data_IF_674176136708
#
_entry.id   IF_674176136708
#
_cell.length_a   1.000
_cell.length_b   1.000
_cell.length_c   1.000
_cell.angle_alpha   90.00
_cell.angle_beta   90.00
_cell.angle_gamma   90.00
#
_symmetry.space_group_name_H-M   'P 1'
#
loop_
_entity.id
_entity.type
_entity.pdbx_description
1 polymer ?
#
# COMPACT_ATOMS: atom_id res chain seq x y z
N UNK A 1 -65.20 -40.90 66.21
CA UNK A 1 -64.75 -42.38 65.08
C UNK A 1 -63.18 -41.39 64.87
N UNK A 2 -62.23 -42.54 64.81
CA UNK A 2 -61.10 -42.09 63.90
C UNK A 2 -60.05 -41.06 64.24
N UNK A 3 -59.50 -41.55 65.01
CA UNK A 3 -57.74 -40.16 64.83
C UNK A 3 -56.98 -40.41 63.47
N UNK A 4 -56.89 -39.71 63.09
CA UNK A 4 -55.44 -40.28 61.80
C UNK A 4 -54.24 -39.27 62.87
N UNK A 5 -53.29 -40.15 62.72
CA UNK A 5 -52.22 -39.92 62.78
C UNK A 5 -51.17 -38.91 61.95
N UNK A 6 -50.74 -37.87 61.79
CA UNK A 6 -49.68 -37.64 60.18
C UNK A 6 -48.57 -38.20 60.37
N UNK A 7 -47.97 -38.25 59.25
CA UNK A 7 -46.62 -39.53 59.18
C UNK A 7 -46.34 -37.99 58.31
N UNK A 8 -45.15 -37.04 58.99
CA UNK A 8 -43.90 -36.44 58.30
C UNK A 8 -42.99 -37.20 57.42
N UNK A 9 -43.12 -37.40 56.57
CA UNK A 9 -42.05 -37.33 55.16
C UNK A 9 -40.56 -36.16 55.42
N UNK A 10 -39.36 -36.31 55.54
CA UNK A 10 -38.63 -35.54 55.40
C UNK A 10 -38.04 -35.94 54.01
N UNK A 11 -38.20 -35.09 52.82
CA UNK A 11 -37.39 -35.53 51.76
C UNK A 11 -35.95 -34.73 51.83
N UNK A 12 -35.20 -35.46 51.74
CA UNK A 12 -33.76 -34.84 51.71
C UNK A 12 -33.20 -34.37 50.10
N UNK A 13 -33.38 -33.37 49.85
CA UNK A 13 -33.08 -32.75 48.39
C UNK A 13 -31.50 -32.86 48.64
N UNK A 14 -30.75 -34.08 48.33
CA UNK A 14 -29.95 -33.71 47.71
C UNK A 14 -29.20 -32.67 46.59
N UNK A 15 -28.96 -31.39 47.31
CA UNK A 15 -28.38 -30.53 46.06
C UNK A 15 -26.87 -31.47 46.15
N UNK A 16 -26.69 -31.64 44.78
CA UNK A 16 -25.23 -31.83 44.50
C UNK A 16 -24.93 -30.61 43.99
N UNK A 17 -23.87 -29.83 45.02
CA UNK A 17 -23.33 -28.91 44.61
C UNK A 17 -21.92 -29.36 43.78
N UNK A 18 -22.31 -29.60 42.60
CA UNK A 18 -21.11 -29.47 42.02
C UNK A 18 -20.46 -28.69 41.96
N UNK A 19 -19.17 -29.32 42.78
CA UNK A 19 -18.01 -28.05 43.19
C UNK A 19 -17.07 -28.90 41.47
N UNK A 20 -17.35 -27.89 40.34
CA UNK A 20 -16.67 -28.05 39.46
C UNK A 20 -14.88 -27.42 39.88
N UNK A 21 -14.29 -28.49 40.04
CA UNK A 21 -12.80 -28.64 40.12
C UNK A 21 -12.65 -27.24 38.84
N UNK A 22 -12.29 -26.20 39.34
CA UNK A 22 -11.78 -25.44 38.09
C UNK A 22 -10.90 -26.33 37.33
N UNK A 23 -11.18 -26.73 36.43
CA UNK A 23 -10.00 -27.48 35.56
C UNK A 23 -8.35 -26.78 35.79
N UNK A 24 -7.51 -27.43 35.77
CA UNK A 24 -6.28 -26.81 36.07
C UNK A 24 -5.65 -26.10 34.88
N UNK A 25 -5.12 -25.02 34.57
CA UNK A 25 -4.45 -24.09 33.69
C UNK A 25 -3.46 -24.18 33.42
N UNK A 26 -2.61 -24.56 32.42
CA UNK A 26 -1.45 -23.75 32.24
C UNK A 26 -1.49 -22.75 31.57
N UNK A 27 -0.42 -21.90 32.22
CA UNK A 27 -0.63 -20.16 32.07
C UNK A 27 0.80 -20.07 30.89
N UNK A 28 0.86 -20.09 29.69
CA UNK A 28 2.12 -19.41 28.98
C UNK A 28 2.21 -18.43 28.77
N UNK A 29 3.41 -17.19 29.19
CA UNK A 29 3.66 -15.75 29.07
C UNK A 29 4.72 -16.18 27.87
N UNK A 30 4.36 -15.78 26.63
CA UNK A 30 6.16 -15.67 25.79
C UNK A 30 6.70 -14.38 25.96
N UNK A 31 7.86 -14.76 25.52
CA UNK A 31 8.75 -13.47 25.60
C UNK A 31 8.40 -12.54 24.16
N UNK A 32 8.04 -11.32 24.18
CA UNK A 32 7.95 -10.43 22.55
C UNK A 32 9.50 -10.91 21.97
N UNK A 33 9.49 -11.27 20.43
CA UNK A 33 10.13 -11.68 19.63
C UNK A 33 10.69 -9.75 19.30
N UNK A 34 12.25 -9.89 19.51
CA UNK A 34 12.87 -8.25 18.51
C UNK A 34 13.19 -8.82 17.55
N UNK A 35 12.54 -9.90 16.49
CA UNK A 35 13.12 -10.12 15.31
C UNK A 35 12.28 -9.00 13.93
N UNK A 36 13.13 -8.72 12.72
CA UNK A 36 11.78 -7.65 12.37
C UNK A 36 11.15 -9.25 11.32
N UNK A 37 9.96 -9.12 10.99
CA UNK A 37 9.11 -9.92 10.60
C UNK A 37 8.58 -9.68 9.39
N UNK A 38 8.33 -10.26 8.62
CA UNK A 38 8.05 -9.86 6.89
C UNK A 38 6.48 -10.02 7.40
N UNK A 39 5.88 -9.02 7.70
CA UNK A 39 4.33 -9.08 7.60
C UNK A 39 3.44 -8.47 6.02
N UNK A 40 2.45 -9.47 6.16
CA UNK A 40 1.99 -8.98 4.57
C UNK A 40 1.40 -7.57 4.83
N UNK A 41 1.31 -6.73 3.51
CA UNK A 41 0.77 -5.71 3.25
C UNK A 41 1.90 -4.71 4.15
N UNK A 42 2.59 -4.72 4.69
CA UNK A 42 3.61 -3.54 5.57
C UNK A 42 5.02 -3.97 5.29
N UNK A 43 5.88 -2.78 5.30
CA UNK A 43 7.36 -2.85 5.18
C UNK A 43 7.72 -2.18 3.91
N UNK A 44 8.72 -2.39 3.36
CA UNK A 44 9.31 -1.89 2.34
C UNK A 44 8.59 -2.75 1.55
N UNK A 45 8.44 -1.70 -0.03
CA UNK A 45 8.23 -3.00 -1.48
C UNK A 45 9.64 -2.88 -2.21
N UNK A 46 9.39 -3.64 -3.38
CA UNK A 46 10.17 -3.98 -4.38
C UNK A 46 9.39 -2.73 -5.10
N UNK A 47 10.51 -2.41 -6.06
CA UNK A 47 9.91 -1.18 -6.94
C UNK A 47 10.47 -1.66 -8.49
N UNK A 48 9.26 -2.39 -9.36
CA UNK A 48 9.48 -2.70 -10.86
C UNK A 48 10.22 -4.02 -10.66
N UNK A 49 10.06 -4.54 -10.20
CA UNK A 49 10.74 -6.28 -9.59
C UNK A 49 10.10 -6.96 -9.01
N UNK A 50 10.76 -7.83 -8.31
CA UNK A 50 10.14 -8.68 -7.30
C UNK A 50 11.97 -8.64 -6.38
N UNK A 51 10.93 -9.94 -5.39
CA UNK A 51 12.40 -10.71 -4.36
C UNK A 51 13.34 -11.37 -5.33
N UNK A 52 14.22 -10.85 -4.95
CA UNK A 52 15.67 -11.89 -5.75
C UNK A 52 16.02 -11.43 -7.11
N UNK A 53 15.41 -10.08 -7.90
CA UNK A 53 15.65 -10.08 -9.20
C UNK A 53 16.93 -9.14 -9.84
N UNK A 54 17.08 -7.99 -8.68
CA UNK A 54 18.01 -7.16 -8.63
C UNK A 54 18.53 -6.52 -9.90
N UNK A 55 17.49 -5.67 -10.92
CA UNK A 55 17.44 -5.27 -11.60
C UNK A 55 17.75 -4.35 -11.44
N UNK A 56 18.67 -3.23 -12.46
CA UNK A 56 18.77 -1.67 -12.61
C UNK A 56 17.25 -1.01 -12.26
N UNK A 57 17.23 -0.02 -12.08
CA UNK A 57 16.29 1.45 -11.16
C UNK A 57 15.48 1.61 -12.41
N UNK A 58 14.43 1.55 -12.86
CA UNK A 58 13.57 1.90 -13.56
C UNK A 58 12.36 2.76 -13.04
N UNK A 59 12.04 4.03 -13.39
CA UNK A 59 10.90 5.00 -12.79
C UNK A 59 9.46 4.40 -13.42
N UNK A 60 8.96 4.06 -14.60
CA UNK A 60 8.00 3.47 -15.17
C UNK A 60 8.14 2.11 -16.02
N UNK A 61 6.99 1.24 -15.99
CA UNK A 61 7.64 0.04 -16.72
C UNK A 61 6.80 0.71 -18.16
N UNK A 62 8.04 0.64 -19.44
CA UNK A 62 7.61 0.82 -20.64
C UNK A 62 7.77 0.22 -21.75
N UNK A 63 8.01 -1.09 -21.34
CA UNK A 63 8.00 -2.42 -22.12
C UNK A 63 7.44 -3.64 -21.42
N UNK A 64 6.22 -4.66 -21.77
CA UNK A 64 5.84 -5.64 -21.04
C UNK A 64 6.50 -6.73 -21.26
N UNK A 65 7.90 -6.69 -21.05
CA UNK A 65 9.04 -8.30 -21.34
C UNK A 65 8.90 -8.71 -19.47
N UNK A 66 7.82 -10.08 -19.49
CA UNK A 66 8.06 -10.86 -18.43
C UNK A 66 9.09 -11.47 -18.29
N UNK A 67 10.33 -11.92 -19.20
CA UNK A 67 11.45 -12.61 -19.26
C UNK A 67 12.09 -11.93 -18.69
N UNK A 68 11.71 -10.61 -18.33
CA UNK A 68 12.98 -10.15 -17.20
C UNK A 68 13.37 -10.59 -15.36
N UNK A 69 11.77 -11.33 -15.25
CA UNK A 69 11.56 -11.33 -14.01
C UNK A 69 12.40 -13.07 -13.72
N UNK A 70 11.89 -13.31 -12.34
CA UNK A 70 11.90 -14.33 -11.56
C UNK A 70 13.17 -15.33 -12.57
N UNK A 71 14.08 -15.07 -12.30
CA UNK A 71 15.11 -15.37 -12.83
C UNK A 71 16.72 -16.23 -12.00
N UNK A 72 15.70 -15.64 -10.45
CA UNK A 72 16.70 -15.99 -9.74
C UNK A 72 15.75 -16.78 -8.59
N UNK A 73 16.02 -17.53 -7.98
CA UNK A 73 15.64 -18.81 -6.98
C UNK A 73 15.85 -17.98 -5.74
N UNK A 74 17.00 -17.59 -5.29
CA UNK A 74 16.66 -16.53 -4.42
C UNK A 74 15.46 -15.35 -4.39
N UNK A 75 15.17 -14.80 -3.05
CA UNK A 75 14.24 -13.75 -2.93
C UNK A 75 14.73 -12.56 -1.99
N UNK A 76 16.13 -12.91 -2.20
CA UNK A 76 16.82 -11.54 -1.47
C UNK A 76 17.52 -10.72 -2.63
N UNK A 77 16.74 -9.25 -2.23
CA UNK A 77 17.73 -8.21 -3.22
C UNK A 77 18.74 -7.86 -2.90
N UNK A 78 19.48 -6.95 -3.11
CA UNK A 78 21.29 -6.61 -2.82
C UNK A 78 20.84 -5.47 -1.55
N UNK A 79 21.57 -5.61 -0.06
CA UNK A 79 21.21 -4.81 0.64
C UNK A 79 19.78 -4.33 1.15
N UNK A 80 19.00 -4.75 0.61
CA UNK A 80 17.09 -4.21 0.42
C UNK A 80 16.85 -5.15 1.65
N UNK A 81 16.20 -4.30 2.65
CA UNK A 81 14.72 -5.19 3.09
C UNK A 81 14.31 -6.51 2.54
N UNK A 82 13.97 -7.87 2.84
CA UNK A 82 12.88 -8.77 1.93
C UNK A 82 12.02 -8.11 2.37
N UNK A 83 10.63 -8.07 1.22
CA UNK A 83 9.71 -7.68 1.38
C UNK A 83 8.27 -8.76 1.30
N UNK A 84 7.49 -8.05 1.36
CA UNK A 84 6.15 -9.29 1.04
C UNK A 84 5.35 -7.94 0.00
N UNK A 85 5.69 -7.00 -1.30
CA UNK A 85 5.34 -6.25 -1.56
C UNK A 85 5.88 -5.79 -2.94
N UNK A 86 5.43 -6.08 -3.85
CA UNK A 86 5.71 -5.40 -5.04
C UNK A 86 5.78 -4.53 -5.58
N UNK A 87 5.26 -3.22 -5.54
CA UNK A 87 5.44 -2.22 -6.42
C UNK A 87 5.42 -1.88 -8.16
N UNK A 88 4.51 -2.31 -8.93
CA UNK A 88 4.89 -1.85 -10.48
C UNK A 88 3.97 -0.43 -10.70
N UNK A 89 4.63 0.22 -11.45
CA UNK A 89 4.11 1.25 -12.45
C UNK A 89 4.23 0.97 -13.16
N UNK A 90 3.07 1.22 -14.55
CA UNK A 90 3.20 0.42 -15.61
C UNK A 90 2.17 1.59 -16.77
N UNK A 91 3.19 2.17 -17.86
CA UNK A 91 2.61 2.96 -18.88
C UNK A 91 1.30 2.72 -19.29
N UNK A 92 0.50 3.32 -19.38
CA UNK A 92 -1.07 3.06 -20.13
C UNK A 92 -0.78 2.49 -21.86
N UNK A 93 0.13 3.17 -22.24
CA UNK A 93 0.72 2.67 -23.62
C UNK A 93 1.11 0.96 -23.40
N UNK A 94 1.69 0.41 -22.33
CA UNK A 94 2.32 -0.86 -22.70
C UNK A 94 0.90 -1.85 -22.14
N UNK A 95 0.12 -1.24 -21.17
CA UNK A 95 -1.58 -2.41 -20.95
C UNK A 95 -2.03 -2.31 -21.84
N UNK A 96 -2.31 -1.14 -23.12
CA UNK A 96 -3.19 -0.85 -23.96
C UNK A 96 -2.68 -0.82 -25.32
N UNK A 97 -1.93 -1.25 -25.69
CA UNK A 97 -1.01 -0.96 -26.85
C UNK A 97 -1.93 -0.86 -28.18
N UNK A 98 -3.06 -1.36 -28.03
CA UNK A 98 -3.97 -0.99 -29.48
C UNK A 98 -5.37 -0.59 -28.88
N UNK A 99 -6.31 0.07 -28.99
CA UNK A 99 -7.64 0.53 -28.61
C UNK A 99 -8.27 -0.42 -28.01
N UNK A 100 -8.57 -1.04 -26.82
CA UNK A 100 -9.18 -2.34 -26.45
C UNK A 100 -8.84 -3.51 -26.37
N UNK A 101 -7.42 -3.55 -26.76
CA UNK A 101 -6.79 -4.92 -26.48
C UNK A 101 -5.70 -4.87 -25.14
N UNK A 102 -6.00 -5.40 -24.36
CA UNK A 102 -5.38 -4.87 -23.57
C UNK A 102 -4.44 -6.27 -23.05
N UNK A 103 -3.08 -5.78 -22.51
CA UNK A 103 -1.74 -7.19 -22.49
C UNK A 103 -2.28 -7.03 -20.70
N UNK A 104 -3.28 -7.98 -20.75
CA UNK A 104 -3.50 -9.07 -19.48
C UNK A 104 -2.74 -9.91 -19.24
N UNK A 105 -2.69 -10.87 -20.55
CA UNK A 105 -1.43 -11.75 -20.14
C UNK A 105 -0.13 -11.19 -19.12
N UNK A 106 0.16 -9.73 -19.53
CA UNK A 106 1.69 -9.54 -18.52
C UNK A 106 1.18 -8.80 -16.80
N UNK A 107 -0.16 -8.49 -17.10
CA UNK A 107 -0.38 -8.32 -15.30
C UNK A 107 -0.76 -9.47 -14.62
N UNK A 108 -1.55 -10.57 -15.47
CA UNK A 108 -1.42 -12.17 -14.90
C UNK A 108 -0.10 -12.76 -14.36
N UNK A 109 0.72 -12.56 -15.18
CA UNK A 109 2.69 -13.10 -15.31
C UNK A 109 2.93 -12.31 -14.00
N UNK A 110 2.67 -10.67 -14.05
CA UNK A 110 3.15 -10.32 -12.45
C UNK A 110 2.84 -10.53 -11.52
N UNK A 111 0.75 -10.98 -10.88
CA UNK A 111 0.49 -11.65 -10.57
C UNK A 111 0.75 -13.16 -9.57
N UNK A 112 1.02 -14.07 -10.80
CA UNK A 112 1.71 -15.11 -10.77
C UNK A 112 2.86 -14.88 -10.14
N UNK A 113 4.28 -14.87 -10.38
CA UNK A 113 5.15 -14.36 -10.22
C UNK A 113 5.34 -13.48 -8.84
N UNK A 114 4.45 -12.74 -8.57
CA UNK A 114 4.57 -11.98 -7.05
C UNK A 114 3.91 -13.05 -5.79
N UNK A 115 3.17 -14.22 -6.29
CA UNK A 115 2.66 -14.82 -5.57
C UNK A 115 3.98 -16.43 -5.30
N UNK A 116 4.16 -16.89 -6.10
CA UNK A 116 5.54 -17.21 -6.24
C UNK A 116 6.56 -16.55 -5.68
N UNK A 117 7.30 -15.26 -5.04
CA UNK A 117 8.28 -14.91 -4.76
C UNK A 117 7.66 -14.12 -3.24
N UNK A 118 6.14 -14.67 -2.78
CA UNK A 118 5.76 -14.65 -1.65
C UNK A 118 5.79 -12.87 -1.43
N UNK A 119 5.23 -12.54 -2.22
CA UNK A 119 4.64 -10.96 -1.97
C UNK A 119 3.23 -10.62 -3.05
N UNK A 120 2.62 -9.82 -3.07
CA UNK A 120 1.40 -9.37 -3.69
C UNK A 120 1.66 -7.94 -4.36
N UNK A 121 1.03 -7.88 -5.21
CA UNK A 121 1.13 -6.91 -6.17
C UNK A 121 0.80 -5.62 -5.60
N UNK A 122 1.27 -4.28 -5.63
CA UNK A 122 0.58 -2.99 -5.49
C UNK A 122 0.74 -2.73 -6.92
N UNK A 123 -0.25 -2.01 -7.71
CA UNK A 123 -0.27 -1.70 -9.64
C UNK A 123 -0.74 0.48 -9.43
N UNK A 124 -0.11 0.70 -10.26
CA UNK A 124 -0.29 2.10 -10.55
C UNK A 124 -0.45 1.46 -12.09
N UNK A 125 -1.77 2.47 -13.05
CA UNK A 125 -1.19 2.49 -13.84
C UNK A 125 -1.50 3.85 -14.74
N UNK A 126 0.08 4.24 -15.09
CA UNK A 126 0.53 6.08 -15.21
C UNK A 126 -0.01 5.83 -16.67
N UNK A 127 -0.71 7.60 -16.69
CA UNK A 127 -1.23 7.70 -18.29
C UNK A 127 -0.42 7.94 -19.06
N UNK A 128 0.59 8.75 -18.80
CA UNK A 128 2.15 8.90 -19.84
C UNK A 128 2.83 9.56 -18.80
N UNK A 129 4.28 9.92 -19.22
CA UNK A 129 5.30 10.90 -18.61
C UNK A 129 5.63 11.72 -20.26
N UNK A 130 6.38 12.12 -19.86
CA UNK A 130 6.63 13.46 -20.44
C UNK A 130 7.78 13.50 -21.75
N UNK A 131 8.17 12.11 -22.19
CA UNK A 131 9.23 12.03 -23.33
C UNK A 131 8.05 11.78 -24.66
N UNK A 132 8.78 11.60 -25.84
CA UNK A 132 7.60 10.79 -26.64
C UNK A 132 7.59 9.49 -26.56
N UNK A 133 8.43 8.78 -26.33
CA UNK A 133 8.27 7.45 -26.02
C UNK A 133 7.94 6.75 -24.70
N UNK A 134 7.31 7.56 -23.84
CA UNK A 134 6.57 7.15 -22.65
C UNK A 134 5.41 8.50 -22.54
N UNK A 135 4.71 8.24 -23.91
CA UNK A 135 3.59 9.05 -24.12
C UNK A 135 2.12 8.37 -24.04
N UNK A 136 1.14 8.62 -23.84
CA UNK A 136 -0.17 7.90 -24.14
C UNK A 136 -0.17 6.81 -25.40
N UNK A 137 -0.81 5.62 -25.48
CA UNK A 137 -0.62 5.04 -26.59
C UNK A 137 -1.02 5.76 -27.92
N UNK A 138 -0.44 5.04 -28.95
CA UNK A 138 -0.01 5.25 -29.87
C UNK A 138 -1.33 5.52 -31.23
N UNK A 139 -2.37 4.82 -30.88
CA UNK A 139 -3.68 5.34 -31.28
C UNK A 139 -4.34 6.50 -30.75
N UNK A 140 -3.98 6.45 -29.54
CA UNK A 140 -4.94 7.54 -28.59
C UNK A 140 -3.86 9.25 -29.33
N UNK A 141 -2.66 9.09 -29.25
CA UNK A 141 -1.99 10.51 -29.53
C UNK A 141 -2.44 10.52 -31.35
N UNK A 142 -2.14 9.39 -32.01
CA UNK A 142 -3.09 9.57 -33.10
C UNK A 142 -4.27 10.31 -33.31
N UNK A 143 -5.39 10.29 -32.41
CA UNK A 143 -6.71 10.70 -32.54
C UNK A 143 -6.58 12.47 -31.75
N UNK A 144 -5.80 12.27 -30.71
CA UNK A 144 -5.79 13.84 -30.51
C UNK A 144 -4.87 15.04 -30.80
N UNK A 145 -3.68 14.57 -32.11
CA UNK A 145 -2.81 14.67 -32.33
C UNK A 145 -1.30 14.97 -31.92
N UNK A 146 -0.80 15.65 -32.62
CA UNK A 146 0.61 15.96 -31.91
C UNK A 146 0.89 17.00 -31.20
N UNK A 147 0.31 18.00 -30.41
CA UNK A 147 0.19 18.57 -29.40
C UNK A 147 0.64 18.04 -28.03
N UNK A 148 1.96 18.76 -27.27
CA UNK A 148 1.82 17.93 -26.60
C UNK A 148 2.04 19.06 -25.40
N UNK A 149 1.82 20.35 -24.81
CA UNK A 149 2.06 21.16 -24.22
C UNK A 149 0.62 21.92 -23.49
N UNK A 150 -0.18 22.09 -23.04
CA UNK A 150 -0.97 22.15 -22.25
C UNK A 150 -1.12 23.30 -21.04
N UNK A 151 -2.18 23.43 -20.42
CA UNK A 151 -2.50 24.29 -18.93
C UNK A 151 -0.97 23.91 -17.87
N UNK A 152 -0.89 23.29 -18.20
CA UNK A 152 0.12 22.57 -17.14
C UNK A 152 1.18 21.61 -17.35
N UNK A 153 2.41 22.15 -17.54
CA UNK A 153 3.82 21.43 -18.06
C UNK A 153 3.93 20.15 -18.22
N UNK A 154 3.41 19.10 -17.41
CA UNK A 154 2.89 17.96 -16.72
C UNK A 154 1.64 17.39 -17.61
N UNK A 155 1.20 18.06 -18.43
CA UNK A 155 0.45 17.39 -19.37
C UNK A 155 0.87 17.03 -20.43
N UNK A 156 0.81 16.25 -21.12
CA UNK A 156 0.88 15.46 -22.71
C UNK A 156 -0.01 15.29 -23.56
N UNK A 157 -1.06 15.30 -23.19
CA UNK A 157 -2.19 15.40 -23.87
C UNK A 157 -2.87 16.58 -22.88
N UNK A 158 -4.72 16.76 -23.38
CA UNK A 158 -5.19 17.68 -22.90
C UNK A 158 -6.39 16.65 -21.82
N UNK A 159 -5.91 16.85 -20.92
CA UNK A 159 -6.91 15.96 -19.92
C UNK A 159 -8.70 16.68 -19.92
N UNK A 160 -8.92 18.11 -20.10
CA UNK A 160 -10.46 18.30 -20.42
C UNK A 160 -11.11 17.72 -21.94
N UNK A 161 -10.34 17.19 -22.69
CA UNK A 161 -10.69 16.35 -23.46
C UNK A 161 -11.56 15.30 -23.26
N UNK A 162 -12.63 14.97 -23.51
CA UNK A 162 -13.62 13.92 -23.17
C UNK A 162 -13.17 12.59 -23.79
N UNK A 163 -12.38 13.08 -24.52
CA UNK A 163 -11.50 11.47 -25.42
C UNK A 163 -11.00 10.67 -24.02
N UNK A 164 -10.05 11.81 -23.43
CA UNK A 164 -9.20 11.23 -22.09
C UNK A 164 -10.00 10.54 -21.41
N UNK A 165 -11.28 11.01 -20.74
CA UNK A 165 -11.41 10.46 -19.73
C UNK A 165 -12.22 8.76 -19.92
N UNK A 166 -13.29 8.97 -21.40
CA UNK A 166 -13.41 8.04 -22.42
C UNK A 166 -12.44 6.83 -22.04
N UNK A 167 -11.25 7.25 -22.97
CA UNK A 167 -10.46 5.99 -22.86
C UNK A 167 -9.46 5.53 -22.01
N UNK A 168 -8.53 6.69 -20.96
CA UNK A 168 -7.84 6.32 -20.21
C UNK A 168 -8.59 5.69 -18.68
N UNK A 169 -10.08 6.42 -18.33
CA UNK A 169 -10.75 6.36 -17.60
C UNK A 169 -11.49 4.65 -17.94
N UNK A 170 -11.95 4.66 -19.04
CA UNK A 170 -11.95 2.97 -19.77
C UNK A 170 -11.58 2.13 -19.44
N UNK A 171 -10.13 2.49 -19.92
CA UNK A 171 -8.92 1.06 -19.21
C UNK A 171 -8.83 0.77 -17.60
N UNK A 172 -8.73 1.70 -17.27
CA UNK A 172 -8.97 1.55 -15.61
C UNK A 172 -10.17 1.05 -15.41
N UNK A 173 -11.29 0.80 -15.46
CA UNK A 173 -12.88 0.45 -15.29
C UNK A 173 -12.70 -0.97 -16.03
N UNK A 174 -12.22 -1.47 -16.91
CA UNK A 174 -11.46 -2.73 -17.66
C UNK A 174 -10.39 -3.18 -16.75
N UNK A 175 -9.53 -2.69 -16.46
CA UNK A 175 -8.46 -3.31 -14.96
C UNK A 175 -9.64 -3.82 -13.92
N UNK A 176 -9.75 -3.06 -13.68
CA UNK A 176 -11.16 -2.95 -12.87
C UNK A 176 -12.04 -4.55 -12.70
N UNK A 177 -12.58 -4.21 -13.49
CA UNK A 177 -13.86 -5.34 -14.08
C UNK A 177 -12.75 -6.53 -13.83
N UNK A 178 -11.89 -6.98 -14.45
CA UNK A 178 -10.87 -7.99 -14.13
C UNK A 178 -10.13 -8.23 -12.52
N UNK A 179 -9.63 -7.14 -12.04
CA UNK A 179 -8.83 -7.56 -10.98
C UNK A 179 -9.28 -6.92 -9.55
N UNK A 180 -10.49 -6.16 -9.57
CA UNK A 180 -11.02 -6.28 -8.12
C UNK A 180 -11.62 -7.43 -7.78
N UNK A 181 -10.67 -7.50 -6.37
CA UNK A 181 -10.78 -8.35 -4.99
C UNK A 181 -10.21 -9.73 -5.88
N UNK A 182 -8.78 -9.49 -6.76
CA UNK A 182 -7.99 -10.66 -6.77
C UNK A 182 -6.69 -10.58 -5.54
N UNK A 183 -6.95 -12.14 -4.62
CA UNK A 183 -6.07 -12.01 -3.86
C UNK A 183 -4.51 -11.36 -3.68
N UNK A 184 -3.96 -11.57 -4.99
CA UNK A 184 -2.73 -11.39 -4.90
C UNK A 184 -2.07 -10.12 -5.58
N UNK A 185 -3.58 -8.87 -5.49
CA UNK A 185 -3.33 -7.55 -5.52
C UNK A 185 -3.61 -6.54 -4.30
N UNK A 186 -2.56 -6.39 -3.87
CA UNK A 186 -2.72 -5.64 -2.43
C UNK A 186 -3.58 -4.43 -2.22
N UNK A 187 -3.14 -3.52 -3.89
CA UNK A 187 -3.62 -2.36 -3.66
C UNK A 187 -3.38 -1.83 -5.41
N UNK A 188 -4.15 -0.58 -5.52
CA UNK A 188 -4.42 0.19 -6.68
C UNK A 188 -3.71 1.64 -6.30
N UNK A 189 -2.96 2.10 -6.67
CA UNK A 189 -2.79 3.33 -7.02
C UNK A 189 -3.27 4.64 -7.62
N UNK A 190 -4.42 5.17 -7.66
CA UNK A 190 -5.05 5.93 -8.33
C UNK A 190 -4.16 7.37 -8.74
N UNK A 191 -4.31 7.28 -10.33
CA UNK A 191 -3.57 7.92 -11.26
C UNK A 191 -4.43 8.79 -12.03
N UNK A 192 -4.95 10.22 -12.27
CA UNK A 192 -5.53 10.28 -13.48
C UNK A 192 -4.84 11.52 -14.25
N UNK A 193 -4.03 12.19 -13.99
CA UNK A 193 -3.45 13.25 -14.63
C UNK A 193 -1.53 13.19 -13.72
N UNK A 194 -0.62 13.98 -14.95
CA UNK A 194 -0.05 14.30 -14.68
C UNK A 194 1.97 13.11 -14.86
N UNK A 195 2.93 14.07 -15.27
CA UNK A 195 4.05 12.68 -15.73
C UNK A 195 3.63 11.54 -14.35
N UNK A 196 3.57 10.27 -15.39
CA UNK A 196 4.09 9.23 -14.45
C UNK A 196 2.77 8.71 -13.86
N UNK A 197 1.60 9.74 -13.50
CA UNK A 197 -0.01 9.81 -12.99
C UNK A 197 0.45 10.69 -11.65
N UNK A 198 1.57 11.64 -11.17
CA UNK A 198 1.62 11.76 -9.95
C UNK A 198 0.66 13.23 -9.33
N UNK A 199 -0.41 13.70 -10.54
CA UNK A 199 -1.35 14.48 -10.49
C UNK A 199 -0.72 16.06 -10.61
N UNK A 200 -0.01 16.68 -11.17
CA UNK A 200 0.66 17.67 -11.71
C UNK A 200 -0.25 17.90 -12.71
N UNK A 201 -1.27 19.16 -11.73
CA UNK A 201 -2.01 20.19 -13.08
C UNK A 201 -3.52 19.85 -12.32
N UNK A 202 -3.71 18.52 -11.53
CA UNK A 202 -5.01 18.38 -10.88
C UNK A 202 -5.95 19.36 -10.60
N UNK A 203 -5.11 20.35 -10.14
CA UNK A 203 -5.97 21.94 -9.45
C UNK A 203 -6.51 22.76 -10.55
N UNK A 204 -5.97 22.27 -11.82
CA UNK A 204 -6.46 22.91 -12.78
C UNK A 204 -7.78 22.19 -13.60
N UNK A 205 -7.63 20.90 -13.32
CA UNK A 205 -8.95 20.17 -14.14
C UNK A 205 -10.62 20.94 -13.60
N UNK A 206 -11.29 20.60 -14.24
CA UNK A 206 -12.45 21.29 -14.11
C UNK A 206 -13.29 20.13 -13.02
N UNK A 207 -14.44 20.62 -12.59
CA UNK A 207 -14.61 19.57 -11.00
C UNK A 207 -15.34 18.31 -12.02
N UNK A 208 -16.10 18.61 -13.17
CA UNK A 208 -16.30 17.53 -14.23
C UNK A 208 -15.68 16.35 -14.75
N UNK A 209 -14.26 16.54 -14.97
CA UNK A 209 -13.53 15.92 -15.90
C UNK A 209 -12.71 15.54 -14.10
N UNK A 210 -12.20 15.82 -13.32
CA UNK A 210 -11.75 14.97 -12.06
C UNK A 210 -12.69 14.04 -11.78
N UNK A 211 -13.67 14.36 -11.46
CA UNK A 211 -14.92 12.92 -10.63
C UNK A 211 -14.78 12.47 -11.50
N UNK A 212 -14.96 12.73 -12.85
CA UNK A 212 -14.79 10.92 -14.10
C UNK A 212 -13.77 10.37 -14.20
N UNK A 213 -12.77 11.11 -13.71
CA UNK A 213 -11.50 10.48 -13.83
C UNK A 213 -11.34 9.79 -12.40
N UNK A 214 -11.44 10.34 -11.57
CA UNK A 214 -11.73 9.40 -9.80
C UNK A 214 -12.83 8.25 -9.93
N UNK A 215 -13.91 8.59 -10.76
CA UNK A 215 -14.94 7.59 -10.50
C UNK A 215 -14.48 6.39 -11.39
N UNK A 216 -13.51 6.49 -11.99
CA UNK A 216 -13.30 5.30 -12.68
C UNK A 216 -12.74 4.14 -12.41
N UNK A 217 -11.66 4.88 -10.76
CA UNK A 217 -11.74 3.55 -9.57
C UNK A 217 -12.23 3.38 -8.65
N UNK A 218 -13.45 4.36 -8.28
CA UNK A 218 -14.21 4.55 -7.22
C UNK A 218 -15.45 3.54 -7.09
N UNK A 219 -15.79 3.02 -8.69
CA UNK A 219 -16.61 2.70 -9.26
C UNK A 219 -16.17 1.12 -9.18
N UNK A 220 -14.43 1.30 -9.80
CA UNK A 220 -14.81 0.10 -10.34
C UNK A 220 -14.03 -0.95 -9.18
N UNK A 221 -13.05 -0.29 -8.00
CA UNK A 221 -12.66 -1.10 -7.22
C UNK A 221 -13.04 -1.47 -5.56
N UNK A 222 -13.85 -2.02 -5.56
CA UNK A 222 -15.39 -1.93 -4.32
C UNK A 222 -13.96 -3.29 -3.40
N UNK A 223 -13.62 -3.88 -4.04
CA UNK A 223 -12.86 -5.19 -2.90
C UNK A 223 -11.31 -5.04 -2.61
N UNK A 224 -10.60 -4.10 -3.60
CA UNK A 224 -9.22 -4.00 -3.61
C UNK A 224 -8.86 -3.07 -3.39
N UNK A 225 -8.11 -2.42 -2.26
CA UNK A 225 -7.66 -1.18 -1.52
C UNK A 225 -6.86 -0.08 -2.59
N UNK A 226 -7.91 1.18 -2.37
CA UNK A 226 -7.35 2.14 -3.36
C UNK A 226 -6.54 2.66 -2.41
N UNK A 227 -5.43 3.12 -2.98
CA UNK A 227 -4.52 4.28 -2.29
C UNK A 227 -4.22 5.60 -3.12
N UNK A 228 -4.25 6.63 -2.55
CA UNK A 228 -4.46 7.95 -3.31
C UNK A 228 -2.60 9.11 -3.28
N UNK A 229 -2.41 9.69 -4.11
CA UNK A 229 -1.12 10.18 -3.35
C UNK A 229 -2.05 11.98 -3.32
N UNK A 230 -1.58 12.30 -1.79
CA UNK A 230 -2.45 13.67 -1.47
C UNK A 230 -1.95 14.79 -2.26
N UNK A 231 -2.22 14.77 -3.47
CA UNK A 231 -2.02 16.02 -4.37
C UNK A 231 -3.25 16.19 -4.61
N UNK A 232 -4.00 17.46 -4.80
CA UNK A 232 -5.24 18.39 -5.26
C UNK A 232 -6.24 17.88 -4.00
N UNK A 233 -6.55 19.69 -2.61
CA UNK A 233 -7.33 19.25 -2.32
C UNK A 233 -9.11 18.60 -2.45
N UNK A 234 -9.19 19.56 -3.48
CA UNK A 234 -10.84 18.85 -3.88
C UNK A 234 -10.77 17.56 -3.98
N UNK A 235 -9.50 17.11 -4.67
CA UNK A 235 -9.85 15.56 -5.30
C UNK A 235 -9.99 14.47 -4.14
N UNK A 236 -8.91 14.79 -3.67
CA UNK A 236 -8.87 14.16 -1.73
C UNK A 236 -10.40 13.99 -0.78
N UNK A 237 -10.76 15.27 -1.00
CA UNK A 237 -12.51 15.55 -0.56
C UNK A 237 -13.29 14.80 -1.22
N UNK A 238 -13.32 14.67 -2.39
CA UNK A 238 -14.18 14.13 -3.35
C UNK A 238 -13.80 12.57 -2.91
N UNK A 239 -13.16 12.18 -2.94
CA UNK A 239 -12.40 10.50 -2.72
C UNK A 239 -12.85 10.45 -1.76
N UNK A 240 -13.03 11.33 -0.45
CA UNK A 240 -13.32 10.99 0.96
C UNK A 240 -14.71 10.75 1.06
N UNK A 241 -15.78 12.05 0.12
CA UNK A 241 -16.79 11.54 0.32
C UNK A 241 -17.36 10.76 -0.48
N UNK A 242 -16.88 10.04 -1.54
CA UNK A 242 -17.82 8.92 -2.35
C UNK A 242 -17.27 7.64 -2.88
N UNK A 243 -16.17 7.53 -1.84
CA UNK A 243 -15.75 6.14 -1.91
C UNK A 243 -16.21 5.49 -1.38
N UNK A 244 -16.38 3.80 -1.44
CA UNK A 244 -17.28 2.92 -0.77
C UNK A 244 -16.77 2.23 -0.06
N UNK A 245 -15.52 1.91 -0.21
CA UNK A 245 -14.24 1.98 0.97
C UNK A 245 -13.44 2.60 1.14
N UNK A 246 -13.37 2.49 2.44
CA UNK A 246 -11.91 3.41 2.48
C UNK A 246 -10.60 3.55 1.76
N UNK A 247 -9.87 4.79 1.33
CA UNK A 247 -9.31 4.72 0.56
C UNK A 247 -7.78 5.10 1.01
N UNK A 248 -6.89 4.29 1.17
CA UNK A 248 -5.17 4.83 1.96
C UNK A 248 -4.70 5.96 0.89
N UNK A 249 -3.86 6.29 1.39
CA UNK A 249 -3.06 7.48 0.80
C UNK A 249 -1.29 7.33 1.08
N UNK A 250 -0.84 7.71 -0.40
CA UNK A 250 0.43 8.01 -0.29
C UNK A 250 0.91 9.48 -0.80
N UNK A 251 2.70 9.45 -0.11
CA UNK A 251 3.02 10.54 -0.58
C UNK A 251 4.41 10.25 -0.76
N UNK A 252 4.66 11.11 -2.12
CA UNK A 252 6.23 11.05 -2.79
C UNK A 252 7.26 12.12 -1.96
N UNK A 253 8.54 11.37 -2.68
CA UNK A 253 9.66 12.11 -1.94
C UNK A 253 9.90 12.19 -0.25
N UNK A 254 9.89 10.94 0.43
CA UNK A 254 10.19 10.83 1.75
C UNK A 254 11.84 10.90 1.47
N UNK A 255 12.31 11.81 2.77
CA UNK A 255 13.39 11.93 3.30
C UNK A 255 14.02 13.41 2.26
N UNK A 256 13.19 14.22 1.75
CA UNK A 256 13.40 15.44 1.05
C UNK A 256 13.76 16.36 2.03
N UNK A 257 14.89 16.37 3.01
CA UNK A 257 15.39 17.48 3.78
C UNK A 257 16.29 18.90 3.36
N UNK A 258 15.99 18.78 1.87
CA UNK A 258 16.63 19.98 1.58
C UNK A 258 16.82 19.65 -0.37
N UNK A 259 16.81 18.31 -0.82
CA UNK A 259 17.00 18.06 -2.02
C UNK A 259 16.85 19.25 -3.21
N UNK A 260 15.43 19.93 -3.03
CA UNK A 260 15.52 20.92 -3.84
C UNK A 260 14.85 22.45 -3.66
N UNK A 261 15.73 22.63 -2.40
CA UNK A 261 15.41 23.65 -1.51
C UNK A 261 15.85 24.92 -1.63
N UNK A 262 16.91 24.56 -2.98
CA UNK A 262 17.98 25.46 -3.48
C UNK A 262 17.22 26.45 -4.70
N UNK A 263 16.28 25.24 -5.51
CA UNK A 263 15.14 25.28 -6.75
C UNK A 263 13.72 26.05 -6.24
N UNK A 264 13.61 25.75 -4.53
CA UNK A 264 12.17 25.92 -4.38
C UNK A 264 12.11 26.73 -2.81
N UNK A 265 13.08 27.88 -2.96
CA UNK A 265 12.94 28.87 -2.10
C UNK A 265 13.28 27.96 -0.56
N UNK A 266 13.87 27.34 -0.78
CA UNK A 266 13.87 26.67 1.30
C UNK A 266 13.13 25.46 1.24
N UNK A 267 12.26 25.33 0.31
CA UNK A 267 10.83 24.40 0.77
C UNK A 267 11.70 22.88 0.66
N UNK A 268 10.84 22.56 1.56
CA UNK A 268 11.14 21.02 1.19
C UNK A 268 9.70 19.97 1.93
N UNK A 269 9.90 18.41 1.32
CA UNK A 269 8.67 18.01 1.45
C UNK A 269 8.45 17.40 3.21
N UNK A 270 9.38 17.33 3.78
CA UNK A 270 9.70 17.04 5.31
C UNK A 270 9.39 17.91 6.65
N UNK A 271 9.51 19.17 5.74
CA UNK A 271 9.65 20.51 6.61
C UNK A 271 8.07 20.75 6.31
N UNK A 272 7.42 21.21 5.60
CA UNK A 272 6.83 22.17 4.56
C UNK A 272 5.36 21.40 4.11
N UNK A 273 5.68 20.30 3.11
CA UNK A 273 4.95 19.68 2.75
C UNK A 273 3.93 18.62 3.22
N UNK A 274 4.51 17.69 4.15
CA UNK A 274 3.66 16.88 4.68
C UNK A 274 2.84 17.05 5.78
N UNK A 275 3.55 17.86 6.76
CA UNK A 275 2.99 18.60 7.79
C UNK A 275 1.51 19.39 7.71
N UNK A 276 1.76 20.26 6.42
CA UNK A 276 0.50 21.26 5.82
C UNK A 276 -0.37 20.50 5.23
N UNK A 277 0.04 19.58 4.17
CA UNK A 277 -0.82 18.57 3.89
C UNK A 277 -1.83 17.73 4.25
N UNK A 278 -1.38 17.00 5.47
CA UNK A 278 -1.63 15.97 6.03
C UNK A 278 -2.82 16.71 7.11
N UNK A 279 -3.07 17.81 7.38
CA UNK A 279 -3.61 19.01 8.32
C UNK A 279 -4.68 18.88 7.01
N UNK A 280 -4.11 20.19 6.09
CA UNK A 280 -5.21 20.78 5.40
C UNK A 280 -6.23 19.69 4.15
N UNK A 281 -6.05 18.89 4.52
CA UNK A 281 -6.79 17.86 3.61
C UNK A 281 -7.44 16.82 4.50
N UNK A 282 -7.09 16.82 5.89
CA UNK A 282 -7.91 16.00 6.88
C UNK A 282 -7.62 14.73 6.87
N UNK A 283 -5.99 14.38 6.63
CA UNK A 283 -5.58 13.28 6.75
C UNK A 283 -4.94 12.50 8.23
N UNK A 284 -4.98 13.18 8.88
CA UNK A 284 -4.28 13.04 10.42
C UNK A 284 -4.74 11.53 10.50
N UNK A 285 -6.11 10.80 11.03
CA UNK A 285 -6.32 9.61 11.00
C UNK A 285 -7.14 9.04 9.92
N UNK A 286 -6.39 9.24 8.80
CA UNK A 286 -6.72 8.23 7.41
C UNK A 286 -6.04 6.84 7.69
N UNK A 287 -5.03 6.89 8.90
CA UNK A 287 -4.28 6.11 9.22
C UNK A 287 -5.14 4.47 9.55
N UNK A 288 -6.50 4.84 10.37
CA UNK A 288 -7.23 4.09 11.25
C UNK A 288 -8.40 3.29 10.08
N UNK A 289 -8.53 3.53 8.69
CA UNK A 289 -9.04 3.04 7.89
C UNK A 289 -8.17 2.22 6.51
N UNK A 290 -7.49 3.09 6.47
CA UNK A 290 -6.44 2.63 4.94
C UNK A 290 -4.89 3.04 5.19
N UNK A 291 -5.02 1.71 4.15
CA UNK A 291 -3.22 1.93 3.78
C UNK A 291 -2.29 3.68 3.80
N UNK A 292 -0.96 3.03 4.29
CA UNK A 292 -0.55 4.52 3.86
C UNK A 292 0.81 4.32 3.62
N UNK A 293 1.45 4.71 2.34
CA UNK A 293 2.42 4.50 1.67
C UNK A 293 3.30 5.93 1.34
N UNK A 294 4.46 5.55 1.53
CA UNK A 294 5.38 7.01 1.38
C UNK A 294 6.70 6.46 -0.11
N UNK A 295 7.08 7.07 -1.04
CA UNK A 295 8.36 6.89 -1.93
C UNK A 295 9.26 7.40 -1.30
N UNK A 296 10.61 7.20 -1.53
CA UNK A 296 11.58 7.69 -1.38
C UNK A 296 12.28 8.98 -2.28
N UNK A 297 12.75 10.11 -1.93
CA UNK A 297 13.33 11.24 -2.56
C UNK A 297 14.55 10.57 -3.34
N UNK A 298 14.74 10.74 -4.96
CA UNK A 298 16.23 10.10 -4.99
C UNK A 298 16.33 8.52 -4.50
N UNK A 299 17.27 8.15 -4.22
CA UNK A 299 17.97 6.74 -3.80
C UNK A 299 18.78 7.26 -2.37
N UNK A 300 18.62 5.60 -1.60
CA UNK A 300 19.25 5.24 -0.71
C UNK A 300 21.15 6.36 -0.90
N UNK A 301 21.47 5.72 -1.79
CA UNK A 301 22.71 6.50 -1.76
C UNK A 301 23.29 8.19 -2.29
N UNK A 302 21.76 8.70 -2.95
CA UNK A 302 21.78 9.85 -2.78
C UNK A 302 21.73 10.52 -1.38
N UNK A 303 21.07 9.77 -0.46
CA UNK A 303 20.82 10.36 0.78
C UNK A 303 22.16 10.34 1.40
N UNK A 304 23.00 8.91 1.11
CA UNK A 304 24.48 9.15 1.99
C UNK A 304 25.52 9.73 1.28
N UNK A 305 25.87 10.03 0.03
CA UNK A 305 26.65 10.73 -1.08
C UNK A 305 26.40 11.89 -1.22
N UNK A 306 25.08 12.30 -1.86
CA UNK A 306 25.16 13.44 -2.54
C UNK A 306 25.01 14.42 -1.30
N UNK A 307 23.46 14.44 -0.83
CA UNK A 307 22.94 14.73 0.56
C UNK A 307 23.91 14.44 1.77
N UNK A 308 24.93 13.78 2.08
CA UNK A 308 25.61 13.68 3.12
C UNK A 308 24.96 13.62 4.49
N UNK A 309 23.63 12.41 4.42
CA UNK A 309 22.83 12.85 5.91
C UNK A 309 23.56 11.51 6.54
N UNK A 310 23.49 12.56 8.38
CA UNK A 310 23.77 11.73 9.37
C UNK A 310 22.62 10.61 9.62
N UNK A 311 23.32 9.94 10.46
CA UNK A 311 22.35 8.82 11.06
C UNK A 311 21.06 9.65 11.32
N UNK A 312 21.41 11.10 12.27
CA UNK A 312 20.22 11.87 12.70
C UNK A 312 19.39 12.17 11.60
N UNK A 313 19.89 12.72 10.88
CA UNK A 313 18.96 12.54 10.26
C UNK A 313 18.18 11.72 9.47
N UNK A 314 18.81 10.66 9.40
CA UNK A 314 18.03 9.48 8.83
C UNK A 314 16.91 9.11 9.97
N UNK A 315 17.35 8.62 11.45
CA UNK A 315 16.37 9.14 11.82
C UNK A 315 14.91 9.52 12.40
N UNK A 316 15.84 10.65 11.96
CA UNK A 316 14.65 12.08 12.22
C UNK A 316 13.26 11.82 10.75
N UNK A 317 14.10 11.41 9.88
CA UNK A 317 12.93 11.25 8.68
C UNK A 317 11.87 9.58 9.04
N UNK A 318 12.90 8.50 9.54
CA UNK A 318 12.42 7.74 10.29
C UNK A 318 11.32 7.95 11.47
N UNK A 319 11.29 8.73 12.20
CA UNK A 319 10.58 9.40 13.21
C UNK A 319 9.27 9.89 12.93
N UNK A 320 9.23 10.98 11.90
CA UNK A 320 8.34 11.70 11.10
C UNK A 320 7.39 10.75 10.46
N UNK A 321 7.87 9.59 9.57
CA UNK A 321 6.93 8.54 8.85
C UNK A 321 6.39 7.37 9.89
N UNK A 322 6.81 7.67 11.18
CA UNK A 322 6.17 6.66 12.08
C UNK A 322 4.86 7.32 12.86
N UNK A 323 5.73 8.63 13.15
CA UNK A 323 4.16 9.63 13.53
C UNK A 323 3.02 9.75 12.69
N UNK A 324 3.18 9.57 11.43
CA UNK A 324 2.57 9.62 10.17
C UNK A 324 1.63 8.41 9.72
N UNK A 325 2.39 7.15 10.61
CA UNK A 325 1.25 5.85 10.51
C UNK A 325 1.97 5.04 9.41
N UNK A 326 2.98 5.67 9.03
CA UNK A 326 3.78 4.33 7.55
C UNK A 326 2.98 3.03 7.81
N UNK A 327 2.51 2.55 6.79
CA UNK A 327 2.59 1.41 6.75
C UNK A 327 3.57 0.62 5.64
N UNK A 328 3.35 0.97 4.44
CA UNK A 328 4.86 0.84 3.58
C UNK A 328 5.40 2.05 3.19
N UNK A 329 6.90 1.33 2.56
CA UNK A 329 8.19 2.32 1.81
C UNK A 329 8.43 1.44 1.02
N UNK A 330 8.08 2.75 -0.39
CA UNK A 330 8.49 2.53 -1.49
C UNK A 330 10.59 2.61 -1.66
N UNK A 331 11.16 1.91 -1.10
CA UNK A 331 12.52 2.19 -1.13
C UNK A 331 13.41 1.91 -2.46
N UNK A 332 12.92 2.36 -3.58
CA UNK A 332 13.28 1.78 -5.45
C UNK A 332 14.00 1.04 -5.39
N UNK A 333 13.99 -0.49 -4.68
CA UNK A 333 14.74 -1.46 -4.73
C UNK A 333 16.34 -1.32 -4.52
N UNK A 334 16.44 -0.14 -3.99
CA UNK A 334 17.79 0.60 -3.77
C UNK A 334 18.54 0.15 -2.42
N UNK A 335 20.01 -0.53 -2.91
CA UNK A 335 20.21 -1.20 -1.84
C UNK A 335 20.92 0.10 -0.47
N UNK A 336 20.68 -0.43 0.62
CA UNK A 336 20.60 0.36 1.80
C UNK A 336 22.19 0.21 2.38
N UNK A 337 22.41 1.47 2.41
CA UNK A 337 23.98 1.16 3.10
C UNK A 337 24.20 1.17 4.57
N UNK A 338 25.19 0.18 4.63
CA UNK A 338 25.16 -0.55 5.84
C UNK A 338 25.35 -0.28 7.17
N UNK A 339 25.84 0.93 7.44
CA UNK A 339 25.60 2.23 8.30
C UNK A 339 23.92 2.18 9.23
N UNK A 340 23.10 2.21 7.99
CA UNK A 340 21.39 2.22 8.36
C UNK A 340 21.14 1.29 8.56
N UNK A 341 22.10 -0.29 8.41
CA UNK A 341 20.61 -1.41 8.60
C UNK A 341 19.95 -1.38 10.02
N UNK A 342 20.88 -1.15 11.29
CA UNK A 342 19.94 -1.03 12.43
C UNK A 342 18.63 -0.01 12.94
N UNK A 343 19.08 1.49 12.25
CA UNK A 343 17.79 1.92 11.34
C UNK A 343 16.59 1.54 10.61
N UNK A 344 16.92 0.86 9.65
CA UNK A 344 16.10 -0.06 9.27
C UNK A 344 15.21 -1.01 9.77
N UNK A 345 15.81 -2.28 10.51
CA UNK A 345 15.56 -2.60 11.43
C UNK A 345 14.83 -2.34 12.42
N UNK A 346 14.77 -1.57 13.29
CA UNK A 346 14.27 -0.06 14.06
C UNK A 346 12.87 0.24 13.54
N UNK A 347 12.72 0.67 12.32
CA UNK A 347 11.98 1.33 11.81
C UNK A 347 10.56 0.05 11.18
N UNK A 348 11.30 -0.84 10.37
CA UNK A 348 10.39 -2.22 9.71
C UNK A 348 10.07 -2.82 11.23
N UNK A 349 10.44 -2.83 12.14
CA UNK A 349 9.70 -3.21 13.85
C UNK A 349 8.60 -2.24 14.28
N UNK A 350 8.46 -1.05 13.86
CA UNK A 350 7.31 -0.40 14.16
C UNK A 350 6.48 0.49 12.95
N UNK A 351 6.64 0.07 11.54
CA UNK A 351 5.61 -0.06 10.54
C UNK A 351 4.71 -0.84 10.51
N UNK A 352 3.10 0.15 10.28
CA UNK A 352 1.49 -0.82 10.41
C UNK A 352 1.28 -1.71 11.74
N UNK A 353 0.90 -2.75 11.46
CA UNK A 353 1.05 -3.87 13.13
C UNK A 353 1.79 -4.86 13.42
N UNK A 354 2.01 -4.88 14.24
CA UNK A 354 2.47 -6.08 15.24
C UNK A 354 1.83 -6.68 16.31
N UNK A 355 1.24 -7.47 16.25
CA UNK A 355 0.41 -8.48 16.98
C UNK A 355 1.37 -9.38 18.06
N UNK A 356 1.33 -8.94 19.39
CA UNK A 356 1.93 -9.41 20.46
C UNK A 356 1.37 -10.63 21.53
N UNK A 357 1.47 -11.65 21.63
CA UNK A 357 0.64 -12.08 22.68
C UNK A 357 1.56 -12.32 23.45
N UNK A 358 0.60 -11.37 24.54
CA UNK A 358 1.24 -11.41 26.07
C UNK A 358 0.75 -12.58 26.96
N UNK A 359 -0.04 -13.56 27.07
CA UNK A 359 -1.01 -13.96 27.66
C UNK A 359 -1.21 -15.52 26.57
N UNK A 360 -0.90 -16.45 27.23
CA UNK A 360 -1.81 -18.12 26.65
C UNK A 360 -2.42 -18.74 27.83
N UNK A 361 -3.50 -19.15 28.03
CA UNK A 361 -4.15 -19.77 29.09
C UNK A 361 -4.81 -21.74 28.37
N UNK A 362 -4.47 -22.57 28.96
CA UNK A 362 -5.09 -24.03 28.01
C UNK A 362 -5.01 -24.56 29.37
N UNK A 363 -6.27 -25.40 29.03
CA UNK A 363 -6.52 -26.49 30.27
C UNK A 363 -5.04 -27.50 30.03
N UNK A 364 -5.17 -28.27 31.43
CA UNK A 364 -3.87 -29.14 31.17
C UNK A 364 -4.11 -30.53 30.71
N UNK A 365 -4.57 -31.21 31.03
CA UNK A 365 -5.57 -32.07 30.32
C UNK A 365 -6.99 -31.55 29.53
N UNK A 366 -7.27 -32.35 28.71
CA UNK A 366 -8.61 -32.50 27.81
C UNK A 366 -8.69 -33.60 27.22
N UNK A 367 -9.97 -34.51 27.29
CA UNK A 367 -10.65 -35.65 26.48
C UNK A 367 -10.30 -35.49 25.00
N UNK A 368 -10.01 -36.60 24.36
CA UNK A 368 -10.08 -36.84 22.78
C UNK A 368 -11.55 -36.25 22.18
N UNK A 369 -11.50 -35.61 21.13
CA UNK A 369 -12.75 -34.80 20.99
C UNK A 369 -13.51 -34.17 21.56
N UNK A 370 -12.92 -33.32 22.81
CA UNK A 370 -13.50 -32.39 23.21
C UNK A 370 -13.52 -30.98 22.86
N UNK A 371 -13.94 -29.86 23.14
CA UNK A 371 -13.92 -28.67 22.78
C UNK A 371 -12.17 -28.07 23.80
N UNK A 372 -11.43 -27.39 23.23
CA UNK A 372 -9.81 -27.10 23.65
C UNK A 372 -10.64 -25.37 24.30
N UNK A 373 -10.60 -24.84 25.43
CA UNK A 373 -11.40 -23.42 25.90
C UNK A 373 -9.62 -23.02 26.01
N UNK A 374 -9.44 -21.95 25.42
CA UNK A 374 -8.18 -21.00 25.22
C UNK A 374 -8.77 -19.55 25.95
N UNK A 375 -7.58 -18.77 26.57
CA UNK A 375 -7.79 -17.74 26.62
C UNK A 375 -6.54 -16.62 26.18
N UNK A 376 -6.42 -15.42 25.79
CA UNK A 376 -5.75 -14.77 25.46
C UNK A 376 -5.82 -13.91 25.12
N UNK A 377 -4.84 -12.73 25.41
CA UNK A 377 -5.01 -11.25 25.51
C UNK A 377 -3.71 -10.49 25.13
#
# INVERSE_FOLDING_TARGET
MNYQIAKAGIILLFSSLSTGSAQHRIISRPVESEKVLINPGIGFTTFQMFNGDNLPYYDVINEADIRQYDKNETLENEAHPPTSLAYFRIHWHVIEPEQGKYRWDFIDDLLRIAKKKQQKLCLRISPYKGKPGEDVPAWYREMVGEKRTFAHPKWVVDPEDPRYAKYFGGMIRALAARYDGHPQLENVDLSIVGFAGEGGGTELLSDATMKTLVDAYLEGFQKTPLIALLHGKKQIAYIKENAATPVGWRQDCLGDLGFWAAEQNGWTHMFDYYPQTIIEYGMQDAWKEGHISFEMCGLFRNWDVKEGYSEKQVQYIIDQSLKWHISSFNGKSSPVPAKWNKLMDAWLKKMGYRFVLRRFSYPASIKANSRLDVETW
#
